data_IF_498853491304
#
_entry.id   IF_498853491304
#
_cell.length_a   1.000
_cell.length_b   1.000
_cell.length_c   1.000
_cell.angle_alpha   90.00
_cell.angle_beta   90.00
_cell.angle_gamma   90.00
#
_symmetry.space_group_name_H-M   'P 1'
#
loop_
_entity.id
_entity.type
_entity.pdbx_description
1 polymer ?
#
# COMPACT_ATOMS: atom_id res chain seq x y z
N UNK A 1 -9.29 7.04 19.28
CA UNK A 1 -10.91 7.65 19.33
C UNK A 1 -11.89 6.55 20.14
N UNK A 2 -12.15 6.85 21.01
CA UNK A 2 -13.39 5.81 21.59
C UNK A 2 -14.64 5.97 21.36
N UNK A 3 -14.96 7.19 20.95
CA UNK A 3 -16.51 7.41 20.89
C UNK A 3 -17.46 7.60 19.52
N UNK A 4 -16.89 6.75 18.43
CA UNK A 4 -17.35 6.40 17.40
C UNK A 4 -17.91 7.98 16.67
N UNK A 5 -18.06 8.97 16.85
CA UNK A 5 -17.57 10.36 16.08
C UNK A 5 -16.12 10.72 15.77
N UNK A 6 -16.55 10.95 14.54
CA UNK A 6 -15.08 11.76 13.70
C UNK A 6 -14.53 13.21 14.22
N UNK A 7 -13.72 14.29 13.71
CA UNK A 7 -13.73 15.50 14.11
C UNK A 7 -14.93 16.53 13.55
N UNK A 8 -15.14 16.00 13.04
CA UNK A 8 -16.73 16.95 12.11
C UNK A 8 -17.71 16.59 12.50
N UNK A 9 -17.87 16.02 13.61
CA UNK A 9 -19.53 15.60 14.13
C UNK A 9 -20.04 14.28 13.70
N UNK A 10 -19.33 14.11 12.50
CA UNK A 10 -19.95 13.08 11.34
C UNK A 10 -19.47 11.24 12.10
N UNK A 11 -20.17 10.48 11.58
CA UNK A 11 -19.53 9.27 11.74
C UNK A 11 -18.36 9.20 11.38
N UNK A 12 -17.41 8.39 12.03
CA UNK A 12 -15.88 8.51 11.83
C UNK A 12 -15.91 7.11 11.22
N UNK A 13 -14.67 6.99 10.43
CA UNK A 13 -14.80 5.89 9.14
C UNK A 13 -15.00 4.49 9.55
N UNK A 14 -13.72 4.14 10.88
CA UNK A 14 -13.85 2.65 10.70
C UNK A 14 -15.38 2.37 12.38
N UNK A 15 -16.28 3.16 12.14
CA UNK A 15 -17.19 3.02 13.56
C UNK A 15 -17.96 2.03 12.83
N UNK A 16 -18.54 1.63 11.75
CA UNK A 16 -18.91 0.38 11.19
C UNK A 16 -18.27 -1.05 11.24
N UNK A 17 -16.91 -1.22 11.22
CA UNK A 17 -16.31 -1.58 12.21
C UNK A 17 -16.17 -1.96 13.32
N UNK A 18 -16.22 -1.17 14.17
CA UNK A 18 -16.24 -0.72 16.00
C UNK A 18 -17.71 -1.44 15.71
N UNK A 19 -18.76 -0.74 15.57
CA UNK A 19 -20.30 -1.61 16.27
C UNK A 19 -20.07 -3.04 15.56
N UNK A 20 -19.72 -3.22 14.70
CA UNK A 20 -19.58 -5.15 14.42
C UNK A 20 -18.94 -5.73 15.54
N UNK A 21 -17.81 -5.19 15.90
CA UNK A 21 -16.76 -5.70 17.08
C UNK A 21 -17.77 -5.37 18.75
N UNK A 22 -18.57 -4.41 18.56
CA UNK A 22 -19.04 -4.08 20.00
C UNK A 22 -20.05 -4.97 20.14
N UNK A 23 -20.78 -5.38 19.33
CA UNK A 23 -22.30 -6.29 19.06
C UNK A 23 -21.30 -7.36 19.49
N UNK A 24 -20.64 -7.76 18.80
CA UNK A 24 -20.14 -9.48 18.92
C UNK A 24 -19.23 -9.50 20.43
N UNK A 25 -18.36 -8.72 20.88
CA UNK A 25 -18.24 -8.69 22.68
C UNK A 25 -19.36 -8.39 23.38
N UNK A 26 -20.61 -8.06 22.70
CA UNK A 26 -21.61 -7.94 24.08
C UNK A 26 -22.46 -9.29 23.48
N UNK A 27 -22.22 -10.84 22.89
CA UNK A 27 -23.01 -11.58 23.12
C UNK A 27 -21.84 -12.98 23.17
N UNK A 28 -20.78 -12.41 23.30
CA UNK A 28 -19.78 -13.98 22.93
C UNK A 28 -19.32 -13.64 24.83
N UNK A 29 -19.25 -15.17 24.66
CA UNK A 29 -18.29 -15.64 26.26
C UNK A 29 -17.18 -15.52 26.50
N UNK A 30 -16.43 -15.28 25.27
CA UNK A 30 -15.18 -15.76 25.18
C UNK A 30 -14.40 -14.11 24.58
N UNK A 31 -13.63 -13.20 24.88
CA UNK A 31 -12.86 -12.45 24.19
C UNK A 31 -11.97 -12.80 22.66
N UNK A 32 -12.21 -14.10 22.87
CA UNK A 32 -11.52 -14.76 21.60
C UNK A 32 -12.18 -15.12 20.29
N UNK A 33 -13.69 -15.16 20.43
CA UNK A 33 -14.38 -15.36 19.33
C UNK A 33 -14.70 -13.78 18.82
N UNK A 34 -14.38 -12.97 19.42
CA UNK A 34 -14.31 -11.69 18.14
C UNK A 34 -12.85 -11.37 17.59
N UNK A 35 -11.89 -11.93 17.43
CA UNK A 35 -10.73 -11.65 17.68
C UNK A 35 -10.75 -10.92 16.27
N UNK A 36 -11.25 -11.89 15.38
CA UNK A 36 -11.18 -11.50 13.75
C UNK A 36 -11.57 -9.77 13.54
N UNK A 37 -13.03 -9.92 14.36
CA UNK A 37 -13.77 -8.50 14.03
C UNK A 37 -12.80 -7.57 15.09
N UNK A 38 -11.70 -7.58 15.94
CA UNK A 38 -11.12 -6.96 16.74
C UNK A 38 -9.61 -6.44 15.29
N UNK A 39 -9.28 -7.75 15.16
CA UNK A 39 -8.04 -7.41 13.82
C UNK A 39 -8.82 -6.39 12.69
N UNK A 40 -9.84 -6.52 12.11
CA UNK A 40 -10.44 -5.54 11.11
C UNK A 40 -10.60 -4.20 11.80
N UNK A 41 -11.08 -4.20 13.13
CA UNK A 41 -10.96 -2.49 13.33
C UNK A 41 -9.79 -2.40 13.81
N UNK A 42 -8.36 -2.64 13.90
CA UNK A 42 -7.50 -2.40 14.32
C UNK A 42 -6.54 -1.93 12.27
N UNK A 43 -7.13 -2.73 11.55
CA UNK A 43 -6.84 -2.71 10.65
C UNK A 43 -7.14 -1.62 9.80
N UNK A 44 -8.23 -0.96 10.14
CA UNK A 44 -9.19 0.27 9.27
C UNK A 44 -8.67 1.47 10.36
N UNK A 45 -7.81 1.22 11.64
CA UNK A 45 -7.09 1.75 12.32
C UNK A 45 -5.58 2.73 12.27
N UNK A 46 -4.86 1.70 11.56
CA UNK A 46 -3.79 1.50 11.21
C UNK A 46 -3.20 1.12 10.16
N UNK A 47 -3.72 0.61 9.11
CA UNK A 47 -3.43 -0.13 7.71
C UNK A 47 -2.30 -0.34 7.38
N UNK A 48 -2.22 -1.27 8.77
CA UNK A 48 -1.00 -2.08 9.13
C UNK A 48 -0.35 -2.78 7.53
N UNK A 49 -1.43 -3.97 7.38
CA UNK A 49 -1.68 -4.86 6.26
C UNK A 49 -1.83 -3.90 4.72
N UNK A 50 -2.74 -3.20 4.49
CA UNK A 50 -2.32 -2.09 3.60
C UNK A 50 -1.25 -1.43 3.19
N UNK A 51 -0.74 -0.81 4.12
CA UNK A 51 0.57 -0.38 3.77
C UNK A 51 1.56 -1.14 3.26
N UNK A 52 1.66 -2.51 4.25
CA UNK A 52 2.63 -3.45 3.86
C UNK A 52 2.64 -3.60 2.32
N UNK A 53 1.01 -4.11 1.76
CA UNK A 53 0.80 -4.60 0.58
C UNK A 53 1.14 -3.71 -0.29
N UNK A 54 0.53 -2.52 -0.25
CA UNK A 54 1.05 -1.32 -1.26
C UNK A 54 2.50 -0.94 -1.47
N UNK A 55 3.49 -1.60 -0.53
CA UNK A 55 5.07 -1.52 -0.44
C UNK A 55 5.48 -2.41 -1.11
N UNK A 56 4.76 -3.63 -0.79
CA UNK A 56 5.33 -4.62 -2.24
C UNK A 56 5.19 -4.60 -3.09
N UNK A 57 4.11 -4.03 -3.84
CA UNK A 57 3.72 -3.50 -4.93
C UNK A 57 4.37 -3.13 -5.65
N UNK A 58 4.54 -2.04 -4.67
CA UNK A 58 5.65 -0.44 -5.44
C UNK A 58 6.87 -1.02 -5.29
N UNK A 59 7.48 -1.66 -4.36
CA UNK A 59 9.07 -2.32 -4.98
C UNK A 59 8.65 -3.41 -6.08
N UNK A 60 7.73 -4.22 -6.51
CA UNK A 60 7.92 -5.30 -7.31
C UNK A 60 7.94 -4.19 -8.96
N UNK A 61 6.99 -3.10 -8.99
CA UNK A 61 6.53 -2.32 -9.92
C UNK A 61 7.97 -1.27 -10.11
N UNK A 62 8.50 -0.65 -9.27
CA UNK A 62 9.84 -0.14 -9.37
C UNK A 62 11.15 -1.50 -9.86
N UNK A 63 11.08 -2.67 -9.65
CA UNK A 63 11.60 -3.59 -10.54
C UNK A 63 11.79 -3.38 -11.43
N UNK A 64 10.13 -3.68 -12.61
CA UNK A 64 10.06 -3.77 -13.61
C UNK A 64 10.15 -2.80 -14.24
N UNK A 65 10.30 -1.29 -13.70
CA UNK A 65 10.22 -0.40 -14.19
C UNK A 65 12.01 -0.24 -14.91
N UNK A 66 12.66 -0.74 -13.45
CA UNK A 66 14.19 -0.20 -13.92
C UNK A 66 14.72 -1.11 -14.60
N UNK A 67 14.07 -2.69 -14.95
CA UNK A 67 14.69 -3.42 -16.01
C UNK A 67 14.14 -2.68 -17.43
N UNK A 68 12.91 -2.83 -17.19
CA UNK A 68 12.50 -1.79 -18.76
C UNK A 68 13.42 -0.51 -19.18
N UNK A 69 13.58 0.53 -18.18
CA UNK A 69 14.60 1.44 -18.01
C UNK A 69 15.87 0.91 -18.86
N UNK A 70 16.76 0.22 -18.27
CA UNK A 70 17.64 -0.58 -18.32
C UNK A 70 17.74 -0.93 -20.16
N UNK A 71 17.07 -1.68 -20.36
CA UNK A 71 16.88 -2.36 -21.91
C UNK A 71 16.53 -1.14 -22.83
N UNK A 72 15.58 0.26 -22.40
CA UNK A 72 15.26 1.11 -23.15
C UNK A 72 16.80 2.09 -23.37
N UNK A 73 17.47 2.06 -22.17
CA UNK A 73 18.84 2.78 -22.15
C UNK A 73 19.83 2.11 -23.09
N UNK A 74 19.49 0.74 -23.25
CA UNK A 74 20.56 0.31 -24.20
C UNK A 74 20.48 -0.31 -25.45
N UNK A 75 19.00 0.37 -25.79
CA UNK A 75 18.27 0.77 -27.50
C UNK A 75 18.20 2.01 -27.21
N UNK A 76 18.08 2.67 -26.59
CA UNK A 76 18.49 4.57 -26.97
C UNK A 76 20.11 4.74 -27.12
N UNK A 77 20.76 4.37 -26.49
CA UNK A 77 22.53 4.42 -26.39
C UNK A 77 22.58 3.42 -27.70
N UNK A 78 22.33 2.85 -28.80
CA UNK A 78 22.93 2.00 -29.69
C UNK A 78 21.71 3.02 -30.33
N UNK A 79 20.87 3.19 -30.67
CA UNK A 79 20.27 4.23 -31.91
C UNK A 79 21.13 5.89 -32.51
N UNK A 80 21.41 5.94 -30.38
CA UNK A 80 22.07 7.29 -30.97
C UNK A 80 23.83 7.07 -31.38
N UNK A 81 24.12 5.76 -31.30
CA UNK A 81 25.30 5.82 -31.89
C UNK A 81 25.71 5.29 -33.15
N UNK A 82 25.01 4.64 -33.64
CA UNK A 82 24.58 4.65 -34.84
C UNK A 82 24.08 5.50 -36.16
N UNK A 83 23.66 6.43 -35.39
CA UNK A 83 22.73 7.84 -35.83
C UNK A 83 23.83 9.09 -35.49
N UNK A 84 24.72 9.13 -34.73
CA UNK A 84 25.25 9.84 -34.32
C UNK A 84 27.26 9.93 -35.27
N UNK A 85 26.79 11.05 -36.16
CA UNK A 85 28.36 11.04 -36.62
C UNK A 85 29.45 11.80 -36.09
N UNK A 86 29.45 12.15 -34.94
CA UNK A 86 30.32 11.66 -33.62
C UNK A 86 30.10 11.16 -32.88
N UNK A 87 31.72 10.57 -32.32
CA UNK A 87 31.79 9.32 -30.80
C UNK A 87 31.38 10.22 -29.56
N UNK A 88 30.52 9.85 -29.57
CA UNK A 88 29.69 9.79 -28.21
C UNK A 88 29.58 8.94 -26.73
N UNK A 89 30.78 9.24 -26.34
CA UNK A 89 31.35 8.49 -24.80
C UNK A 89 30.42 8.16 -23.99
N UNK A 90 30.31 7.15 -23.59
CA UNK A 90 29.47 6.28 -22.05
C UNK A 90 30.04 7.07 -21.16
N UNK A 91 28.49 8.25 -20.33
CA UNK A 91 29.22 8.86 -18.98
C UNK A 91 28.97 7.74 -18.05
N UNK A 92 30.24 7.70 -17.29
CA UNK A 92 30.55 6.84 -16.28
C UNK A 92 29.54 7.00 -14.84
#
# INVERSE_FOLDING_TARGET
MASGFGAKGNEGRCTPLWQNFSRCMSTADSPSECTNLREDYFECLHHRKEIRRSNSVMEQRAKVINEKAAVLKEKIWKEVFDTSWATVEKAK
#
